data_IF_502764498739
#
_entry.id   IF_502764498739
#
_cell.length_a   1.000
_cell.length_b   1.000
_cell.length_c   1.000
_cell.angle_alpha   90.00
_cell.angle_beta   90.00
_cell.angle_gamma   90.00
#
_symmetry.space_group_name_H-M   'P 1'
#
loop_
_entity.id
_entity.type
_entity.pdbx_description
1 polymer ?
#
# COMPACT_ATOMS: atom_id res chain seq x y z
N UNK A 1 28.97 0.22 -23.09
CA UNK A 1 27.99 1.15 -23.51
C UNK A 1 28.08 1.76 -22.15
N UNK A 2 27.83 3.58 -21.65
CA UNK A 2 27.57 4.17 -21.23
C UNK A 2 25.74 3.88 -20.77
N UNK A 3 25.54 3.46 -19.67
CA UNK A 3 24.36 3.27 -19.18
C UNK A 3 23.44 5.03 -19.71
N UNK A 4 22.45 4.93 -20.51
CA UNK A 4 21.68 6.18 -20.92
C UNK A 4 21.09 6.51 -19.58
N UNK A 5 21.42 8.23 -19.17
CA UNK A 5 21.03 8.75 -17.99
C UNK A 5 19.77 9.17 -17.99
N UNK A 6 18.97 8.71 -17.32
CA UNK A 6 17.48 9.17 -17.09
C UNK A 6 17.02 10.22 -16.73
N UNK A 7 16.80 11.22 -17.64
CA UNK A 7 16.81 12.73 -17.46
C UNK A 7 16.25 13.59 -16.10
N UNK A 8 15.97 12.88 -15.44
CA UNK A 8 15.58 13.54 -14.16
C UNK A 8 15.81 12.33 -12.77
N UNK A 9 16.63 12.71 -12.44
CA UNK A 9 17.02 11.81 -10.94
C UNK A 9 16.11 12.36 -9.38
N UNK A 10 15.14 13.44 -9.65
CA UNK A 10 14.28 14.20 -8.65
C UNK A 10 12.82 13.79 -8.28
N UNK A 11 12.43 14.31 -7.59
CA UNK A 11 10.96 13.69 -7.70
C UNK A 11 10.38 15.08 -7.65
N UNK A 12 9.57 16.02 -7.76
CA UNK A 12 8.23 16.99 -7.31
C UNK A 12 7.68 16.90 -6.38
N UNK A 13 7.81 17.74 -5.11
CA UNK A 13 7.14 17.81 -4.12
C UNK A 13 5.35 16.68 -4.38
N UNK A 14 4.53 17.65 -5.29
CA UNK A 14 3.54 16.67 -5.74
C UNK A 14 3.62 15.61 -5.88
N UNK A 15 4.25 14.72 -6.52
CA UNK A 15 4.03 13.26 -6.64
C UNK A 15 3.55 12.93 -5.16
N UNK A 16 4.30 13.08 -4.31
CA UNK A 16 3.79 12.00 -2.87
C UNK A 16 1.83 12.70 -2.75
N UNK A 17 1.43 12.93 -3.54
CA UNK A 17 -0.22 13.20 -3.95
C UNK A 17 -0.25 11.85 -4.44
N UNK A 18 0.14 11.08 -5.26
CA UNK A 18 0.37 9.76 -6.18
C UNK A 18 1.12 8.72 -5.65
N UNK A 19 2.22 8.89 -4.99
CA UNK A 19 3.24 7.86 -4.41
C UNK A 19 2.07 7.31 -3.28
N UNK A 20 2.05 7.54 -2.37
CA UNK A 20 1.49 7.14 -1.27
C UNK A 20 0.12 6.26 -1.44
N UNK A 21 -0.93 6.88 -2.21
CA UNK A 21 -2.12 6.26 -2.94
C UNK A 21 -1.86 5.20 -3.93
N UNK A 22 -0.84 5.66 -4.91
CA UNK A 22 -0.23 4.29 -5.51
C UNK A 22 0.43 2.74 -4.45
N UNK A 23 0.61 3.46 -3.23
CA UNK A 23 1.77 2.35 -2.49
C UNK A 23 0.20 1.58 -1.47
N UNK A 24 -0.85 2.33 -1.09
CA UNK A 24 -1.81 2.26 -0.51
C UNK A 24 -2.55 1.13 -1.33
N UNK A 25 -3.16 1.72 -2.20
CA UNK A 25 -4.24 1.20 -3.45
C UNK A 25 -3.31 -0.09 -3.44
N UNK A 26 -3.50 -1.63 -2.88
CA UNK A 26 -3.00 -2.43 -3.43
C UNK A 26 -4.29 -3.44 -2.63
N UNK A 27 -4.15 -4.86 -2.47
CA UNK A 27 -4.55 -6.28 -2.26
C UNK A 27 -6.01 -5.74 -1.21
N UNK A 28 -5.38 -5.22 -0.19
CA UNK A 28 -7.13 -4.63 0.79
C UNK A 28 -7.77 -3.88 0.45
N UNK A 29 -7.76 -2.86 -0.68
CA UNK A 29 -8.96 -2.74 -0.61
C UNK A 29 -9.93 -3.78 -1.54
N UNK A 30 -9.60 -5.05 -1.92
CA UNK A 30 -10.75 -5.80 -2.17
C UNK A 30 -11.41 -6.22 -1.15
N UNK A 31 -10.61 -6.70 -0.09
CA UNK A 31 -11.47 -7.24 1.04
C UNK A 31 -11.56 -6.12 2.01
N UNK A 32 -11.58 -5.04 2.23
CA UNK A 32 -11.91 -3.50 3.52
C UNK A 32 -13.51 -3.91 3.51
N UNK A 33 -14.26 -3.74 2.80
CA UNK A 33 -15.98 -4.31 3.15
C UNK A 33 -16.40 -5.40 4.12
N UNK A 34 -15.21 -6.87 3.03
CA UNK A 34 -15.77 -7.76 4.27
C UNK A 34 -14.99 -7.17 5.36
N UNK A 35 -14.02 -7.20 5.67
CA UNK A 35 -13.22 -6.71 6.91
C UNK A 35 -13.99 -6.18 8.24
N UNK A 36 -14.58 -4.60 7.40
CA UNK A 36 -15.18 -4.17 8.61
C UNK A 36 -16.76 -4.66 8.71
N UNK A 37 -16.92 -4.80 7.74
CA UNK A 37 -18.82 -6.40 8.01
C UNK A 37 -18.59 -6.69 8.76
N UNK A 38 -17.43 -7.50 9.24
CA UNK A 38 -17.22 -8.83 9.83
C UNK A 38 -17.73 -7.95 11.26
N UNK A 39 -16.64 -6.98 11.75
CA UNK A 39 -16.57 -6.55 13.41
C UNK A 39 -17.65 -5.13 13.73
N UNK A 40 -18.73 -4.88 12.58
CA UNK A 40 -19.00 -3.68 12.54
C UNK A 40 -20.61 -4.05 11.85
N UNK A 41 -21.72 -3.27 12.24
CA UNK A 41 -22.92 -3.08 12.22
C UNK A 41 -23.48 -2.20 11.00
N UNK A 42 -24.17 -3.09 10.18
CA UNK A 42 -24.55 -2.03 9.38
C UNK A 42 -23.70 -1.30 8.58
N UNK A 43 -23.72 -0.26 7.70
CA UNK A 43 -22.89 1.06 7.63
C UNK A 43 -21.62 1.60 8.57
N UNK A 44 -22.14 1.34 9.84
CA UNK A 44 -20.96 1.67 11.05
C UNK A 44 -19.69 1.47 10.73
N UNK A 45 -19.41 0.89 10.21
CA UNK A 45 -17.40 0.41 9.83
C UNK A 45 -16.79 2.33 9.33
N UNK A 46 -17.38 2.82 8.39
CA UNK A 46 -17.10 4.13 8.03
C UNK A 46 -16.47 4.80 8.94
N UNK A 47 -17.10 5.09 10.32
CA UNK A 47 -16.83 5.41 11.20
C UNK A 47 -15.19 5.15 11.87
N UNK A 48 -15.08 3.72 11.86
CA UNK A 48 -13.50 2.87 12.43
C UNK A 48 -13.01 3.37 10.88
N UNK A 49 -13.64 3.09 9.91
CA UNK A 49 -12.30 4.15 8.58
C UNK A 49 -11.66 5.57 8.80
N UNK A 50 -12.90 6.32 9.39
CA UNK A 50 -12.11 7.60 9.82
C UNK A 50 -11.77 7.57 11.09
N UNK A 51 -11.73 6.83 12.00
CA UNK A 51 -10.77 6.91 12.94
C UNK A 51 -9.10 6.31 12.74
N UNK A 52 -9.10 5.84 11.51
CA UNK A 52 -7.98 4.85 11.74
C UNK A 52 -7.40 6.07 10.39
N UNK A 53 -8.07 6.92 9.12
CA UNK A 53 -7.97 7.80 8.57
C UNK A 53 -7.04 8.54 9.12
N UNK A 54 -7.99 9.45 10.27
CA UNK A 54 -6.99 10.88 10.49
C UNK A 54 -5.57 9.76 11.47
N UNK A 55 -5.97 8.84 11.61
CA UNK A 55 -4.19 8.45 12.90
C UNK A 55 -3.20 8.09 11.70
N UNK A 56 -3.24 8.13 10.41
CA UNK A 56 -2.63 7.95 9.37
C UNK A 56 -2.54 9.33 8.97
N UNK A 57 -3.42 10.08 8.86
CA UNK A 57 -2.75 11.57 7.97
C UNK A 57 -1.97 11.98 9.05
N UNK A 58 -2.31 11.52 10.54
CA UNK A 58 -1.21 12.44 11.86
C UNK A 58 0.14 11.74 11.36
N UNK A 59 -0.62 9.88 11.36
CA UNK A 59 1.53 9.95 11.56
C UNK A 59 2.18 9.82 9.92
N UNK A 60 1.44 10.54 9.21
CA UNK A 60 2.11 10.99 7.76
C UNK A 60 2.88 12.04 7.70
N UNK A 61 1.61 13.02 8.35
CA UNK A 61 2.39 14.25 8.86
C UNK A 61 3.98 14.20 9.79
N UNK A 62 3.78 13.26 10.64
CA UNK A 62 4.82 12.89 11.40
C UNK A 62 5.86 12.49 10.79
N UNK A 63 5.63 11.20 10.00
CA UNK A 63 7.13 11.01 9.19
C UNK A 63 7.54 12.25 8.40
N UNK A 64 7.00 12.68 7.94
CA UNK A 64 7.09 13.95 6.40
C UNK A 64 7.95 14.74 7.30
N UNK A 65 7.22 15.51 8.44
CA UNK A 65 8.40 16.50 9.56
C UNK A 65 9.41 15.89 10.36
N UNK A 66 9.48 14.71 10.16
CA UNK A 66 11.20 14.00 10.79
C UNK A 66 11.49 13.97 9.56
N UNK A 67 11.58 13.77 8.48
CA UNK A 67 12.78 13.29 7.23
C UNK A 67 12.76 14.66 6.45
N UNK A 68 11.96 15.15 6.57
CA UNK A 68 12.09 17.09 5.86
C UNK A 68 12.94 17.99 6.97
N UNK A 69 13.67 17.04 7.55
CA UNK A 69 14.43 17.55 8.69
C UNK A 69 16.04 17.75 8.07
N UNK A 70 16.05 16.28 7.33
CA UNK A 70 17.34 15.72 6.76
C UNK A 70 17.41 16.08 5.24
N UNK A 71 17.28 16.78 4.51
CA UNK A 71 17.36 17.30 3.24
C UNK A 71 18.01 16.25 2.23
N UNK A 72 18.38 15.22 1.27
CA UNK A 72 18.77 14.51 0.78
C UNK A 72 19.88 13.83 1.57
N UNK A 73 19.27 13.24 2.62
CA UNK A 73 19.81 11.88 3.51
C UNK A 73 18.81 10.41 3.65
N UNK A 74 19.67 9.93 3.66
CA UNK A 74 19.01 8.49 3.70
C UNK A 74 18.63 8.61 4.92
N UNK A 75 17.44 7.54 4.83
CA UNK A 75 17.08 6.66 6.44
C UNK A 75 18.34 6.36 7.20
N UNK A 76 18.96 5.51 7.04
CA UNK A 76 20.21 5.12 7.83
C UNK A 76 21.46 6.37 8.60
N UNK A 77 21.46 7.20 7.45
CA UNK A 77 22.37 8.32 7.54
C UNK A 77 21.26 9.08 8.98
N UNK A 78 20.46 9.40 8.56
CA UNK A 78 19.62 10.71 9.87
C UNK A 78 19.50 9.78 10.75
N UNK A 79 18.98 8.74 10.71
CA UNK A 79 18.86 7.84 11.76
C UNK A 79 20.28 7.53 12.65
N UNK A 80 20.85 7.50 11.71
CA UNK A 80 22.69 7.33 12.79
C UNK A 80 23.01 8.51 13.41
N UNK A 81 22.81 9.86 12.91
CA UNK A 81 22.44 10.94 13.74
C UNK A 81 21.44 11.09 14.99
N UNK A 82 20.58 10.38 14.64
CA UNK A 82 19.37 10.33 16.12
C UNK A 82 19.79 9.72 17.33
N UNK A 83 19.99 8.18 16.55
CA UNK A 83 20.25 7.32 17.81
C UNK A 83 21.35 6.66 18.26
N UNK A 84 22.03 6.17 17.01
CA UNK A 84 23.43 6.11 16.93
C UNK A 84 23.44 5.03 15.87
N UNK A 85 25.01 4.60 15.07
CA UNK A 85 25.05 4.06 13.71
C UNK A 85 24.95 2.13 14.46
N UNK A 86 25.07 1.89 15.16
CA UNK A 86 24.33 0.64 15.07
C UNK A 86 22.75 0.55 15.26
N UNK A 87 22.42 1.18 15.85
CA UNK A 87 20.81 1.43 16.20
C UNK A 87 19.57 1.46 14.91
N UNK A 88 21.08 2.70 14.15
CA UNK A 88 20.39 2.98 12.63
C UNK A 88 20.62 1.73 12.05
N UNK A 89 21.27 1.03 12.15
CA UNK A 89 21.75 -0.40 11.10
C UNK A 89 19.82 -0.86 11.52
N UNK A 90 19.96 -1.72 12.51
CA UNK A 90 18.91 -2.52 13.03
C UNK A 90 17.08 -1.82 12.32
N UNK A 91 17.61 -0.54 12.34
CA UNK A 91 16.36 -0.31 12.00
C UNK A 91 15.98 -0.22 10.69
N UNK A 92 16.91 0.17 9.91
CA UNK A 92 17.11 0.60 8.37
C UNK A 92 17.37 -1.52 7.84
N UNK A 93 17.35 -2.26 8.42
CA UNK A 93 17.40 -3.90 8.12
C UNK A 93 15.96 -4.00 8.52
N UNK A 94 15.52 -3.75 9.86
CA UNK A 94 13.55 -4.15 9.77
C UNK A 94 12.76 -3.32 9.16
N UNK A 95 13.33 -1.94 8.63
CA UNK A 95 12.72 -1.56 7.81
C UNK A 95 12.40 -2.13 6.26
N UNK A 96 13.74 -2.59 5.98
CA UNK A 96 14.52 -3.33 4.12
C UNK A 96 13.62 -4.63 4.13
N UNK A 97 13.59 -5.49 5.58
CA UNK A 97 12.81 -7.10 5.59
C UNK A 97 11.14 -6.34 5.28
N UNK A 98 10.99 -5.50 5.60
CA UNK A 98 9.14 -5.06 6.63
C UNK A 98 8.70 -5.08 4.81
N UNK A 99 9.07 -3.90 3.95
CA UNK A 99 9.19 -3.70 2.15
C UNK A 99 9.28 -4.93 1.80
N UNK A 100 10.64 -5.88 2.33
CA UNK A 100 10.32 -7.01 1.48
C UNK A 100 9.55 -8.33 1.61
N UNK A 101 8.88 -8.09 2.82
CA UNK A 101 8.13 -8.90 3.36
C UNK A 101 6.87 -8.31 2.39
N UNK A 102 6.57 -7.36 2.18
CA UNK A 102 5.45 -6.18 1.20
C UNK A 102 5.39 -6.71 0.00
N UNK A 103 6.35 -6.76 -0.19
CA UNK A 103 7.12 -7.28 -2.21
C UNK A 103 6.13 -8.68 -1.90
N UNK A 104 7.09 -9.91 -1.61
CA UNK A 104 6.61 -10.34 -1.47
C UNK A 104 4.97 -11.34 -1.47
N UNK A 105 4.16 -9.97 -0.59
CA UNK A 105 3.25 -10.77 -0.26
C UNK A 105 2.65 -10.08 -1.51
N UNK A 106 2.46 -9.05 -2.03
CA UNK A 106 1.88 -8.55 -3.18
C UNK A 106 1.97 -9.52 -4.22
N UNK A 107 3.10 -10.29 -4.57
CA UNK A 107 3.88 -11.17 -5.55
C UNK A 107 2.83 -12.55 -5.27
N UNK A 108 2.67 -13.23 -3.91
CA UNK A 108 1.39 -14.49 -3.80
C UNK A 108 0.25 -13.88 -3.76
N UNK A 109 -0.01 -12.85 -3.31
CA UNK A 109 -1.46 -12.79 -3.87
C UNK A 109 -2.16 -12.24 -5.18
N UNK A 110 -1.25 -11.55 -5.70
CA UNK A 110 -1.63 -11.67 -7.30
C UNK A 110 -1.93 -13.24 -7.89
N UNK A 111 -0.67 -13.93 -7.54
CA UNK A 111 -1.07 -15.36 -8.28
C UNK A 111 -2.38 -16.15 -7.78
N UNK A 112 -2.50 -15.61 -6.43
CA UNK A 112 -4.32 -16.56 -6.13
C UNK A 112 -4.96 -15.92 -6.73
N UNK A 113 -5.31 -14.61 -6.89
CA UNK A 113 -6.66 -13.98 -6.94
C UNK A 113 -6.71 -13.93 -8.67
N UNK A 114 -5.40 -14.06 -9.59
CA UNK A 114 -5.27 -14.59 -11.17
C UNK A 114 -5.63 -16.09 -11.29
N UNK A 115 -4.87 -16.59 -10.21
CA UNK A 115 -5.76 -17.99 -10.29
C UNK A 115 -7.09 -18.54 -10.32
N UNK A 116 -7.39 -17.92 -9.64
CA UNK A 116 -8.98 -18.20 -8.97
C UNK A 116 -9.80 -17.32 -10.32
N UNK A 117 -9.75 -16.26 -10.66
CA UNK A 117 -10.64 -15.59 -11.55
C UNK A 117 -10.04 -15.50 -13.21
N UNK A 118 -8.83 -15.54 -13.44
CA UNK A 118 -8.31 -15.74 -14.48
C UNK A 118 -7.71 -16.86 -15.35
N UNK A 119 -6.84 -17.40 -14.58
CA UNK A 119 -5.88 -18.77 -15.16
C UNK A 119 -5.67 -19.95 -14.59
N UNK A 120 -7.35 -20.31 -14.17
CA UNK A 120 -7.52 -21.31 -13.10
C UNK A 120 -6.39 -22.95 -13.80
N UNK A 121 -5.87 -22.56 -14.62
CA UNK A 121 -5.15 -24.42 -14.61
C UNK A 121 -3.24 -23.56 -14.90
N UNK A 122 -3.28 -22.49 -14.51
CA UNK A 122 -2.03 -22.04 -14.55
C UNK A 122 -1.64 -22.16 -12.99
N UNK A 123 -0.34 -22.72 -12.72
CA UNK A 123 -0.17 -23.21 -10.86
C UNK A 123 0.55 -21.67 -10.75
N UNK A 124 -0.21 -21.35 -9.24
CA UNK A 124 0.19 -20.22 -9.00
C UNK A 124 1.78 -19.37 -8.56
N UNK A 125 2.94 -20.32 -8.76
CA UNK A 125 4.20 -20.60 -8.73
C UNK A 125 4.38 -19.82 -9.96
N UNK A 126 4.18 -20.44 -10.81
CA UNK A 126 4.58 -19.45 -12.57
C UNK A 126 3.81 -17.96 -12.87
N UNK A 127 2.78 -17.81 -12.31
CA UNK A 127 2.15 -16.61 -11.75
C UNK A 127 2.93 -15.70 -11.19
N UNK A 128 2.96 -16.01 -9.86
CA UNK A 128 4.18 -14.89 -9.15
C UNK A 128 5.55 -14.54 -9.70
N UNK A 129 6.45 -16.11 -10.49
CA UNK A 129 7.38 -16.12 -11.29
C UNK A 129 7.47 -14.83 -12.03
N UNK A 130 6.69 -15.07 -13.21
CA UNK A 130 6.61 -14.27 -14.34
C UNK A 130 5.77 -12.65 -13.40
N UNK A 131 5.04 -12.59 -12.54
CA UNK A 131 4.77 -11.09 -12.38
C UNK A 131 6.04 -10.41 -11.30
N UNK A 132 6.80 -11.47 -10.38
CA UNK A 132 8.03 -11.03 -9.79
C UNK A 132 9.05 -10.74 -11.34
N UNK A 133 9.45 -11.03 -11.95
CA UNK A 133 10.21 -10.41 -13.03
C UNK A 133 9.58 -9.30 -14.08
N UNK A 134 8.40 -9.19 -13.68
CA UNK A 134 8.18 -7.97 -14.66
C UNK A 134 7.94 -6.98 -13.39
N UNK A 135 8.37 -7.24 -12.34
CA UNK A 135 7.99 -5.91 -11.52
C UNK A 135 9.80 -6.07 -10.90
N UNK A 136 11.05 -6.88 -11.53
CA UNK A 136 12.49 -6.65 -10.96
C UNK A 136 12.66 -6.04 -12.52
N UNK A 137 12.01 -5.53 -13.58
CA UNK A 137 12.52 -5.33 -14.98
C UNK A 137 11.90 -3.81 -14.42
N UNK A 138 10.89 -3.73 -14.10
CA UNK A 138 11.04 -2.41 -13.53
C UNK A 138 11.79 -1.92 -12.51
N UNK A 139 12.15 -2.40 -11.56
CA UNK A 139 12.73 -1.98 -10.18
C UNK A 139 14.59 -1.93 -10.97
N UNK A 140 14.76 -2.53 -12.32
CA UNK A 140 16.13 -2.85 -12.60
C UNK A 140 16.43 -0.98 -13.12
N UNK A 141 15.05 -0.10 -13.45
CA UNK A 141 15.35 1.01 -13.98
C UNK A 141 15.69 1.99 -13.19
N UNK A 142 15.45 2.90 -13.65
CA UNK A 142 15.68 4.53 -12.76
C UNK A 142 14.64 4.27 -11.67
N UNK A 143 14.62 4.74 -10.53
CA UNK A 143 13.71 4.97 -9.61
C UNK A 143 12.64 5.93 -9.83
N UNK A 144 12.98 7.08 -10.16
CA UNK A 144 12.11 7.96 -10.94
C UNK A 144 11.18 7.74 -12.20
N UNK A 145 12.01 6.35 -13.12
CA UNK A 145 10.99 6.01 -13.89
C UNK A 145 9.55 5.01 -13.14
N UNK A 146 10.38 4.13 -11.93
CA UNK A 146 9.06 3.38 -11.32
C UNK A 146 7.62 4.22 -10.86
N UNK A 147 8.43 5.50 -10.28
CA UNK A 147 7.73 6.44 -9.52
C UNK A 147 6.67 7.12 -10.71
N UNK A 148 6.96 7.48 -11.77
CA UNK A 148 5.95 8.01 -13.25
C UNK A 148 5.21 7.16 -13.39
N UNK A 149 5.59 5.59 -13.39
CA UNK A 149 4.61 4.35 -13.92
C UNK A 149 3.55 4.81 -12.67
N UNK A 150 3.92 4.67 -11.56
CA UNK A 150 2.62 4.70 -10.66
C UNK A 150 1.50 5.60 -10.85
N UNK A 151 2.50 7.18 -11.18
CA UNK A 151 1.82 8.82 -11.30
C UNK A 151 1.02 8.43 -12.77
N UNK A 152 0.79 7.35 -13.43
CA UNK A 152 0.03 6.84 -14.80
C UNK A 152 -1.19 6.33 -14.15
N UNK A 153 -0.74 5.13 -13.96
CA UNK A 153 -1.56 3.96 -13.24
C UNK A 153 -2.72 4.29 -12.04
N UNK A 154 -2.27 5.55 -11.16
CA UNK A 154 -3.42 5.94 -10.29
C UNK A 154 -4.59 6.46 -10.47
N UNK A 155 -4.75 7.40 -11.68
CA UNK A 155 -5.73 8.20 -12.15
C UNK A 155 -6.79 6.70 -12.60
N UNK A 156 -6.00 5.80 -13.11
CA UNK A 156 -6.62 4.93 -14.04
C UNK A 156 -7.63 4.04 -12.78
N UNK A 157 -6.36 3.45 -12.05
CA UNK A 157 -7.14 2.69 -10.85
C UNK A 157 -8.36 3.22 -9.73
N UNK A 158 -8.20 4.23 -9.86
CA UNK A 158 -9.21 5.03 -9.20
C UNK A 158 -10.40 5.46 -9.91
N UNK A 159 -10.13 5.36 -11.27
CA UNK A 159 -11.28 6.12 -12.04
C UNK A 159 -11.74 4.73 -12.53
N UNK A 160 -11.43 3.73 -12.86
CA UNK A 160 -12.63 2.38 -12.81
C UNK A 160 -12.67 1.89 -11.49
N UNK A 161 -12.29 1.80 -10.07
CA UNK A 161 -12.83 1.70 -8.99
C UNK A 161 -14.02 2.35 -8.56
N UNK A 162 -13.86 3.80 -8.84
CA UNK A 162 -15.30 4.80 -8.84
C UNK A 162 -16.08 4.62 -10.14
N UNK A 163 -15.70 3.82 -11.29
CA UNK A 163 -16.91 3.61 -12.49
C UNK A 163 -17.66 2.34 -11.97
N UNK A 164 -16.66 1.20 -11.49
CA UNK A 164 -17.59 0.06 -11.11
C UNK A 164 -18.45 -0.01 -9.87
N UNK A 165 -18.31 1.16 -8.97
CA UNK A 165 -18.95 1.33 -7.83
C UNK A 165 -19.73 2.35 -8.40
N UNK A 166 -19.60 3.11 -9.11
CA UNK A 166 -21.16 3.93 -9.54
C UNK A 166 -21.90 3.33 -10.58
N UNK A 167 -21.62 2.40 -11.13
CA UNK A 167 -22.48 1.35 -12.32
C UNK A 167 -23.30 1.00 -11.47
N UNK A 168 -22.78 -0.27 -9.82
CA UNK A 168 -23.40 -0.61 -8.61
C UNK A 168 -24.63 0.22 -8.12
N UNK A 169 -24.88 1.42 -8.49
CA UNK A 169 -25.75 2.16 -7.55
C UNK A 169 -27.07 2.01 -8.38
N UNK A 170 -27.39 0.99 -9.29
CA UNK A 170 -28.75 0.56 -9.43
C UNK A 170 -29.43 -0.52 -8.75
N UNK A 171 -28.27 -1.37 -8.00
CA UNK A 171 -28.36 -2.51 -6.86
C UNK A 171 -28.20 -2.12 -5.80
N UNK A 172 -28.39 -1.03 -5.46
CA UNK A 172 -28.11 -0.40 -4.09
C UNK A 172 -29.75 -0.11 -3.06
N UNK A 173 -29.44 -0.56 -2.01
CA UNK A 173 -30.61 0.08 -1.22
C UNK A 173 -30.29 0.23 0.24
N UNK A 174 -30.97 1.64 0.15
CA UNK A 174 -30.66 3.22 1.12
C UNK A 174 -31.00 1.41 2.58
N UNK A 175 -31.81 0.74 2.54
CA UNK A 175 -32.51 0.48 3.87
C UNK A 175 -31.48 -0.52 4.45
N UNK A 176 -30.42 -1.04 3.71
CA UNK A 176 -29.04 -2.29 4.34
C UNK A 176 -28.03 -0.88 4.84
N UNK A 177 -28.29 0.64 4.71
CA UNK A 177 -27.16 1.41 5.48
C UNK A 177 -27.39 1.58 6.81
N UNK A 178 -29.04 1.42 7.33
CA UNK A 178 -29.47 1.50 8.42
C UNK A 178 -30.12 0.37 9.44
N UNK A 179 -30.13 0.80 10.62
CA UNK A 179 -29.58 1.91 11.43
C UNK A 179 -28.27 2.24 11.60
N UNK A 180 -28.10 3.29 11.63
CA UNK A 180 -26.59 4.09 11.88
C UNK A 180 -26.15 3.89 13.64
N UNK A 181 -24.86 3.82 13.87
CA UNK A 181 -24.35 3.79 15.06
C UNK A 181 -24.63 2.46 16.04
N UNK A 182 -24.98 1.80 15.92
CA UNK A 182 -25.67 0.94 16.29
C UNK A 182 -24.52 -0.20 16.37
N UNK A 183 -23.33 -0.32 16.02
CA UNK A 183 -21.72 -1.15 16.80
C UNK A 183 -21.41 -0.38 17.94
N UNK A 184 -21.29 -1.21 18.46
CA UNK A 184 -20.38 -1.46 19.79
C UNK A 184 -18.69 -0.85 19.91
N UNK A 185 -18.49 0.11 20.86
CA UNK A 185 -17.00 0.50 20.63
C UNK A 185 -15.84 -0.28 20.47
N UNK A 186 -16.08 -1.55 21.56
CA UNK A 186 -15.02 -3.02 20.47
C UNK A 186 -14.99 -2.93 19.27
N UNK A 187 -16.10 -2.82 18.81
CA UNK A 187 -16.37 -3.16 17.15
C UNK A 187 -15.71 -2.12 16.55
N UNK A 188 -16.03 -0.86 16.88
CA UNK A 188 -15.11 0.61 16.33
C UNK A 188 -14.30 0.27 16.72
N UNK A 189 -13.32 -0.13 17.42
CA UNK A 189 -11.73 0.12 17.77
C UNK A 189 -11.38 -1.18 16.87
N UNK A 190 -12.13 -2.43 16.75
CA UNK A 190 -12.05 -3.53 15.93
C UNK A 190 -11.88 -3.18 14.29
N UNK A 191 -12.45 -2.57 13.91
CA UNK A 191 -12.81 -2.48 12.61
C UNK A 191 -11.61 -1.32 12.35
N UNK A 192 -11.51 -0.14 13.43
CA UNK A 192 -10.17 0.99 13.09
C UNK A 192 -8.67 -0.09 13.33
N UNK A 193 -8.46 -1.12 13.55
CA UNK A 193 -7.28 -1.81 13.89
C UNK A 193 -7.43 -2.11 12.71
N UNK A 194 -7.99 -2.96 11.82
CA UNK A 194 -7.73 -3.19 10.65
C UNK A 194 -7.99 -2.55 9.28
N UNK A 195 -8.55 -1.35 9.44
CA UNK A 195 -8.30 -0.10 8.68
C UNK A 195 -6.90 0.70 8.73
N UNK A 196 -6.49 0.75 9.78
CA UNK A 196 -4.89 1.02 10.11
C UNK A 196 -3.92 0.49 9.21
N UNK A 197 -4.44 -0.98 9.32
CA UNK A 197 -3.16 -1.65 7.78
C UNK A 197 -3.49 -1.36 6.76
N UNK A 198 -4.91 -1.62 6.44
CA UNK A 198 -5.30 -0.88 5.06
C UNK A 198 -4.51 0.30 4.78
N UNK A 199 -4.77 1.69 5.33
CA UNK A 199 -4.59 2.23 4.79
C UNK A 199 -2.74 2.73 5.32
N UNK A 200 -2.15 1.79 5.44
CA UNK A 200 -0.97 1.96 5.32
C UNK A 200 -0.07 2.25 3.93
N UNK A 201 1.34 2.68 4.14
CA UNK A 201 1.75 2.96 2.87
C UNK A 201 2.48 4.04 3.31
N UNK A 202 2.11 5.22 3.84
CA UNK A 202 2.97 6.66 4.21
C UNK A 202 4.30 6.07 4.69
N UNK A 203 4.78 4.79 5.47
CA UNK A 203 6.23 4.72 5.64
C UNK A 203 7.21 4.43 4.45
N UNK A 204 6.19 4.58 2.96
CA UNK A 204 7.50 4.60 2.16
C UNK A 204 8.15 6.16 2.28
N UNK A 205 7.75 7.05 2.74
CA UNK A 205 8.13 8.49 3.02
C UNK A 205 9.38 8.11 3.74
N UNK A 206 9.86 6.89 4.59
CA UNK A 206 11.32 6.88 4.86
C UNK A 206 12.22 7.15 4.24
N UNK A 207 12.10 6.51 2.68
CA UNK A 207 13.31 6.58 1.58
C UNK A 207 12.90 7.50 0.02
N UNK A 208 11.56 7.58 0.85
CA UNK A 208 11.31 8.66 -1.02
C UNK A 208 11.56 9.94 -0.56
N UNK A 209 11.53 10.55 0.18
CA UNK A 209 11.44 11.97 0.50
C UNK A 209 13.00 12.83 0.05
N UNK A 210 14.04 11.79 0.56
CA UNK A 210 15.55 12.09 0.28
C UNK A 210 15.57 12.61 -1.45
N UNK A 211 14.54 12.20 -2.15
CA UNK A 211 14.77 12.23 -3.58
C UNK A 211 13.94 13.92 -3.97
N UNK A 212 13.51 13.84 -3.07
CA UNK A 212 12.89 15.47 -3.02
C UNK A 212 13.79 16.86 -3.29
N UNK A 213 13.92 18.16 -3.95
CA UNK A 213 14.77 19.50 -3.50
C UNK A 213 13.59 19.91 -2.96
N UNK A 214 12.23 19.97 -2.23
CA UNK A 214 11.72 20.98 -1.48
C UNK A 214 10.62 19.91 -0.43
N UNK A 215 11.20 19.04 0.55
CA UNK A 215 11.10 18.41 1.40
C UNK A 215 9.97 19.53 2.25
N UNK A 216 10.26 20.32 2.84
CA UNK A 216 9.35 20.94 3.56
C UNK A 216 8.12 20.80 3.44
N UNK A 217 7.40 21.04 1.82
CA UNK A 217 6.08 21.25 1.05
C UNK A 217 6.01 19.85 1.38
N UNK A 218 6.82 19.19 1.07
CA UNK A 218 6.20 17.13 1.23
C UNK A 218 5.11 17.00 2.01
N UNK A 219 5.22 17.26 3.27
CA UNK A 219 3.98 16.98 4.53
C UNK A 219 2.75 17.57 3.75
N UNK A 220 2.91 18.87 3.31
CA UNK A 220 1.37 18.93 3.12
C UNK A 220 0.63 18.02 2.18
N UNK A 221 1.14 18.01 0.63
CA UNK A 221 1.32 16.83 -0.09
C UNK A 221 0.86 15.62 0.60
N UNK A 222 1.90 14.82 1.22
CA UNK A 222 1.82 13.45 1.57
C UNK A 222 0.08 13.26 1.99
N UNK A 223 0.01 14.09 3.21
CA UNK A 223 -1.06 13.94 3.81
C UNK A 223 -2.34 14.04 3.15
N UNK A 224 -2.60 15.00 1.79
CA UNK A 224 -3.48 15.32 0.88
C UNK A 224 -3.68 13.58 -0.19
N UNK A 225 -2.26 12.94 -0.35
CA UNK A 225 -1.97 11.61 -0.54
C UNK A 225 -2.83 10.75 0.36
N UNK A 226 -2.30 10.78 1.28
CA UNK A 226 -2.84 9.38 2.51
C UNK A 226 -4.57 9.96 2.35
N UNK A 227 -5.60 10.74 2.10
CA UNK A 227 -6.49 11.08 2.43
C UNK A 227 -7.32 10.66 0.54
N UNK A 228 -6.58 10.22 0.07
CA UNK A 228 -6.99 9.83 -1.29
C UNK A 228 -7.84 7.90 -1.40
N UNK A 229 -7.10 7.28 -0.44
CA UNK A 229 -7.55 5.90 -0.22
C UNK A 229 -8.70 5.99 0.77
N UNK A 230 -8.13 6.69 1.59
CA UNK A 230 -9.39 6.90 2.93
C UNK A 230 -10.85 7.08 1.97
N UNK A 231 -10.59 8.09 1.32
CA UNK A 231 -12.23 8.26 0.54
C UNK A 231 -12.21 7.50 -0.65
N UNK A 232 -11.64 7.08 -1.04
CA UNK A 232 -11.93 5.15 -1.96
C UNK A 232 -12.33 4.51 -1.53
N UNK A 233 -12.10 3.95 0.03
CA UNK A 233 -12.42 3.25 0.90
C UNK A 233 -13.45 2.95 1.44
N UNK A 234 -13.96 4.56 1.68
CA UNK A 234 -15.34 4.79 2.23
C UNK A 234 -16.33 4.62 1.40
N UNK A 235 -16.00 5.27 -0.01
CA UNK A 235 -16.98 5.34 -0.99
C UNK A 235 -17.34 3.78 -1.70
N UNK A 236 -16.22 2.75 -1.62
CA UNK A 236 -16.36 1.43 -1.88
C UNK A 236 -17.11 0.67 -0.70
N UNK A 237 -16.61 0.91 0.35
CA UNK A 237 -17.40 0.47 1.80
C UNK A 237 -18.95 0.76 1.77
N UNK A 238 -19.57 1.96 1.42
CA UNK A 238 -20.39 2.01 1.69
C UNK A 238 -21.62 1.87 0.52
N UNK A 239 -21.22 1.67 -0.30
CA UNK A 239 -21.75 0.76 -1.67
C UNK A 239 -21.41 -0.50 -1.67
N UNK A 240 -20.41 -1.38 -1.36
CA UNK A 240 -20.68 -2.66 -0.99
C UNK A 240 -21.66 -2.65 -0.05
N UNK A 241 -21.63 -2.19 1.03
CA UNK A 241 -22.96 -2.73 2.30
C UNK A 241 -24.28 -2.20 1.65
N UNK A 242 -24.59 -1.21 0.94
CA UNK A 242 -26.07 -0.43 0.32
C UNK A 242 -26.23 -1.49 -1.00
N UNK A 243 -25.19 -2.66 -1.46
CA UNK A 243 -25.83 -3.32 -2.69
C UNK A 243 -25.97 -4.67 -1.91
N UNK A 244 -25.07 -4.92 -1.14
CA UNK A 244 -25.03 -6.64 -0.66
C UNK A 244 -25.40 -6.80 0.92
N UNK A 245 -25.86 -5.70 1.50
CA UNK A 245 -26.02 -5.39 3.19
C UNK A 245 -24.95 -5.74 3.75
N UNK A 246 -25.03 -5.92 4.93
CA UNK A 246 -23.47 -5.71 5.92
C UNK A 246 -23.54 -7.43 6.07
N UNK A 247 -24.30 -8.43 6.57
CA UNK A 247 -24.45 -9.76 6.78
C UNK A 247 -23.74 -10.13 5.25
N UNK A 248 -24.41 -10.17 4.09
CA UNK A 248 -23.37 -11.01 2.92
C UNK A 248 -22.32 -10.31 2.69
N UNK A 249 -22.33 -8.86 2.90
CA UNK A 249 -20.71 -8.67 2.83
C UNK A 249 -19.83 -9.09 3.46
N UNK A 250 -19.65 -9.35 4.82
CA UNK A 250 -19.30 -10.40 6.20
C UNK A 250 -18.65 -11.67 5.40
N UNK A 251 -19.78 -11.62 4.51
CA UNK A 251 -19.37 -13.85 3.71
C UNK A 251 -18.54 -13.53 2.71
N UNK A 252 -18.28 -12.68 1.76
CA UNK A 252 -18.13 -12.69 0.50
C UNK A 252 -16.59 -11.95 0.99
N UNK A 253 -15.39 -12.69 0.22
CA UNK A 253 -14.07 -12.70 0.67
C UNK A 253 -13.71 -11.37 0.31
N UNK A 254 -13.91 -11.00 -1.27
CA UNK A 254 -13.57 -10.42 -2.29
C UNK A 254 -14.90 -9.16 -2.46
N UNK A 255 -15.50 -8.44 -1.69
CA UNK A 255 -16.73 -7.74 -1.84
C UNK A 255 -16.98 -6.68 -3.25
N UNK A 256 -15.19 -6.15 -3.39
CA UNK A 256 -15.02 -5.22 -5.01
C UNK A 256 -14.97 -6.05 -5.94
N UNK A 257 -14.65 -7.18 -5.97
CA UNK A 257 -14.91 -7.81 -6.95
C UNK A 257 -15.60 -8.35 -7.41
N UNK A 258 -16.93 -8.77 -6.18
CA UNK A 258 -17.95 -8.66 -6.80
C UNK A 258 -19.14 -7.96 -6.90
N UNK A 259 -18.61 -6.41 -6.74
CA UNK A 259 -19.39 -5.21 -7.41
C UNK A 259 -18.84 -5.19 -8.65
N UNK A 260 -17.36 -5.45 -9.30
CA UNK A 260 -17.26 -5.56 -10.57
C UNK A 260 -17.96 -6.61 -11.30
N UNK A 261 -18.60 -7.11 -10.53
CA UNK A 261 -18.88 -8.37 -11.27
C UNK A 261 -20.54 -8.42 -11.75
N UNK A 262 -21.11 -7.53 -10.36
CA UNK A 262 -22.48 -6.95 -10.65
C UNK A 262 -22.39 -5.82 -11.43
N UNK A 263 -21.68 -5.09 -11.92
CA UNK A 263 -21.90 -3.98 -13.22
C UNK A 263 -22.06 -4.89 -14.11
N UNK A 264 -23.27 -4.82 -14.66
CA UNK A 264 -23.97 -5.03 -15.83
C UNK A 264 -24.05 -3.66 -16.43
N UNK A 265 -22.95 -3.60 -17.39
CA UNK A 265 -23.22 -2.57 -18.77
C UNK A 265 -24.15 -2.77 -19.68
N UNK A 266 -25.12 -2.02 -19.43
CA UNK A 266 -26.31 -2.02 -21.02
C UNK A 266 -25.85 -1.77 -22.01
N UNK A 267 -26.30 -2.99 -22.56
CA UNK A 267 -26.04 -3.26 -24.27
C UNK A 267 -25.02 -4.14 -24.83
N UNK A 268 -24.88 -5.07 -23.47
CA UNK A 268 -23.98 -6.57 -23.66
C UNK A 268 -22.43 -5.85 -24.59
N UNK A 269 -21.87 -5.28 -24.63
CA UNK A 269 -20.85 -4.95 -25.56
C UNK A 269 -19.32 -4.83 -24.40
N UNK A 270 -19.52 -4.97 -23.19
CA UNK A 270 -18.59 -5.55 -22.15
C UNK A 270 -18.77 -6.75 -21.62
N UNK A 271 -19.08 -7.90 -22.13
CA UNK A 271 -19.83 -9.17 -21.20
C UNK A 271 -17.83 -9.95 -21.20
N UNK A 272 -17.09 -9.28 -20.76
CA UNK A 272 -15.52 -9.13 -19.84
C UNK A 272 -15.38 -8.36 -19.16
N UNK A 273 -16.00 -7.33 -18.36
CA UNK A 273 -16.02 -6.55 -17.41
C UNK A 273 -14.88 -6.60 -16.45
N UNK A 274 -14.85 -7.89 -16.00
CA UNK A 274 -14.34 -9.00 -14.65
C UNK A 274 -12.61 -9.02 -15.24
N UNK A 275 -12.69 -8.88 -16.31
CA UNK A 275 -11.18 -9.55 -17.05
C UNK A 275 -10.51 -7.69 -17.25
N UNK A 276 -11.31 -7.02 -17.52
CA UNK A 276 -10.91 -5.15 -17.35
C UNK A 276 -10.24 -5.18 -15.78
N UNK A 277 -11.24 -4.70 -15.18
CA UNK A 277 -11.21 -4.92 -13.48
C UNK A 277 -10.25 -5.57 -13.22
N UNK A 278 -9.94 -6.77 -13.64
CA UNK A 278 -8.90 -7.76 -13.24
C UNK A 278 -7.06 -7.20 -13.54
N UNK A 279 -7.43 -6.33 -14.82
CA UNK A 279 -6.27 -5.94 -15.13
C UNK A 279 -5.63 -4.77 -15.00
N UNK A 280 -6.95 -3.88 -14.54
CA UNK A 280 -6.46 -2.33 -14.00
C UNK A 280 -5.79 -3.01 -12.76
N UNK A 281 -6.98 -3.63 -12.01
CA UNK A 281 -6.05 -3.91 -10.56
C UNK A 281 -4.67 -4.70 -10.52
N UNK A 282 -4.28 -5.36 -11.66
CA UNK A 282 -2.94 -6.00 -11.38
C UNK A 282 -1.77 -4.63 -11.57
N UNK A 283 -2.66 -3.46 -12.23
CA UNK A 283 -1.38 -2.34 -12.55
C UNK A 283 -1.23 -2.02 -10.61
N UNK A 284 -2.56 -1.94 -9.77
CA UNK A 284 -2.24 -1.49 -8.30
C UNK A 284 -1.27 -2.19 -7.73
N UNK A 285 -1.49 -3.60 -7.66
CA UNK A 285 -0.86 -4.63 -6.74
C UNK A 285 1.04 -4.44 -7.34
N UNK A 286 0.82 -4.12 -9.33
CA UNK A 286 2.27 -4.00 -9.54
C UNK A 286 3.21 -2.37 -8.69
N UNK A 287 2.25 -1.57 -8.46
CA UNK A 287 2.25 -0.35 -7.63
C UNK A 287 3.41 -0.30 -6.23
N UNK A 288 2.28 -1.11 -5.46
CA UNK A 288 2.60 -1.49 -4.43
C UNK A 288 4.24 -2.41 -4.46
N UNK A 289 3.67 -3.55 -5.10
CA UNK A 289 5.05 -4.69 -5.44
C UNK A 289 6.51 -3.72 -5.60
N UNK A 290 6.33 -2.69 -6.65
CA UNK A 290 7.64 -2.21 -7.48
C UNK A 290 8.34 -1.27 -6.52
N UNK A 291 7.21 -0.63 -5.60
CA UNK A 291 7.63 0.99 -4.79
C UNK A 291 7.98 0.05 -3.20
N UNK A 292 7.31 -0.97 -2.69
CA UNK A 292 7.94 -1.98 -1.68
C UNK A 292 9.77 -2.40 -2.08
N UNK A 293 9.24 -3.32 -3.37
CA UNK A 293 10.84 -3.92 -3.70
C UNK A 293 11.98 -2.66 -3.63
N UNK A 294 11.86 -1.51 -4.71
CA UNK A 294 12.47 -0.43 -4.38
C UNK A 294 12.91 0.12 -3.52
N UNK A 295 12.08 0.20 -2.41
CA UNK A 295 12.01 0.33 -1.08
C UNK A 295 13.36 -0.08 -0.29
N UNK A 296 13.29 -1.59 -0.23
CA UNK A 296 13.98 -2.66 0.06
C UNK A 296 15.52 -2.71 -0.53
N UNK A 297 15.89 -2.11 -1.76
CA UNK A 297 16.35 -2.15 -2.12
C UNK A 297 17.43 -0.95 -1.93
N UNK A 298 16.91 0.21 -1.66
CA UNK A 298 17.09 1.51 -0.94
C UNK A 298 17.81 1.17 0.12
N UNK A 299 17.03 0.35 1.25
CA UNK A 299 17.65 0.18 2.21
C UNK A 299 18.95 -0.41 2.13
N UNK A 300 18.95 -1.78 1.60
CA UNK A 300 19.94 -2.40 1.54
C UNK A 300 20.97 -1.93 0.72
N UNK A 301 21.30 -0.71 0.08
CA UNK A 301 22.22 -0.39 -0.85
C UNK A 301 23.09 1.24 -0.03
N UNK A 302 22.06 1.78 1.33
CA UNK A 302 22.54 2.75 1.98
C UNK A 302 23.11 1.73 3.24
N UNK A 303 22.88 0.82 3.31
CA UNK A 303 24.00 -0.12 4.11
C UNK A 303 25.00 -0.39 3.90
N UNK A 304 25.58 -0.79 2.32
CA UNK A 304 26.43 -1.02 1.70
C UNK A 304 26.60 -0.35 0.44
N UNK A 305 27.02 0.96 0.39
CA UNK A 305 26.68 2.34 -0.32
C UNK A 305 27.81 1.55 -1.32
N UNK A 306 28.96 0.98 -1.58
CA UNK A 306 29.82 -0.08 -2.48
C UNK A 306 29.23 -0.91 -3.74
N UNK A 307 28.13 -1.55 -2.83
CA UNK A 307 27.26 -2.73 -3.55
C UNK A 307 26.36 -2.14 -4.57
N UNK A 308 26.44 -2.56 -6.00
CA UNK A 308 25.75 -1.95 -7.12
C UNK A 308 23.88 -2.45 -7.09
N UNK A 309 22.98 -1.77 -7.28
CA UNK A 309 21.55 -1.84 -7.32
C UNK A 309 21.26 -3.09 -7.89
N UNK A 310 21.94 -3.96 -8.94
CA UNK A 310 21.21 -4.79 -9.60
C UNK A 310 22.27 -5.72 -9.09
N UNK A 311 23.13 -5.87 -8.09
CA UNK A 311 23.74 -6.72 -7.23
C UNK A 311 22.53 -7.18 -6.46
N UNK A 312 22.16 -6.24 -6.11
CA UNK A 312 20.93 -6.31 -4.37
C UNK A 312 19.84 -7.26 -5.12
N UNK A 313 19.30 -6.76 -6.14
CA UNK A 313 18.32 -7.47 -7.24
C UNK A 313 18.50 -8.92 -6.77
N UNK A 314 20.07 -9.32 -8.05
CA UNK A 314 20.14 -10.72 -8.07
C UNK A 314 20.22 -11.52 -6.84
N UNK A 315 20.42 -10.67 -5.12
CA UNK A 315 20.35 -11.20 -3.94
C UNK A 315 19.12 -11.17 -3.82
N UNK A 316 18.36 -10.28 -3.98
CA UNK A 316 16.59 -10.03 -2.96
C UNK A 316 15.67 -10.92 -3.74
N UNK A 317 15.88 -11.25 -5.12
CA UNK A 317 14.70 -11.76 -5.84
C UNK A 317 14.59 -13.25 -5.35
N UNK A 318 15.56 -13.59 -5.79
CA UNK A 318 14.97 -15.25 -5.12
C UNK A 318 14.57 -15.40 -3.78
N UNK A 319 14.50 -14.51 -2.77
CA UNK A 319 14.69 -14.56 -1.27
C UNK A 319 13.05 -13.94 -1.17
N UNK A 320 12.58 -13.06 -2.22
CA UNK A 320 11.03 -12.40 -2.43
C UNK A 320 10.33 -13.47 -3.02
N UNK A 321 10.69 -14.25 -3.89
CA UNK A 321 10.07 -15.59 -4.78
C UNK A 321 9.97 -16.33 -3.55
N UNK A 322 11.12 -17.02 -2.72
CA UNK A 322 11.08 -18.02 -1.93
C UNK A 322 9.87 -17.62 -0.52
N UNK A 323 10.07 -16.56 -0.17
CA UNK A 323 8.68 -15.92 0.77
C UNK A 323 7.37 -16.05 -0.12
N UNK A 324 7.15 -15.39 -0.98
CA UNK A 324 6.48 -15.82 -1.89
C UNK A 324 5.40 -16.76 -1.72
N UNK A 325 6.79 -17.95 -2.20
CA UNK A 325 6.48 -19.11 -2.14
C UNK A 325 5.62 -19.99 -0.43
N UNK A 326 6.12 -19.40 0.56
CA UNK A 326 6.16 -19.93 1.88
C UNK A 326 4.81 -19.99 2.27
N UNK A 327 3.35 -19.41 1.65
CA UNK A 327 2.08 -19.59 2.14
C UNK A 327 1.69 -20.51 1.15
N UNK A 328 1.17 -21.53 1.71
CA UNK A 328 0.60 -22.66 0.90
C UNK A 328 -0.96 -22.50 0.37
N UNK A 329 -1.95 -21.76 1.21
CA UNK A 329 -3.17 -21.31 1.21
C UNK A 329 -3.60 -20.42 1.63
N UNK A 330 -4.64 -20.17 1.53
CA UNK A 330 -5.33 -18.68 2.18
C UNK A 330 -5.12 -18.30 3.79
N UNK A 331 -5.36 -19.35 4.39
CA UNK A 331 -5.40 -19.39 5.96
C UNK A 331 -3.51 -18.81 6.36
N UNK A 332 -2.58 -19.28 5.53
CA UNK A 332 -0.97 -19.26 5.29
C UNK A 332 -1.25 -17.49 5.47
N UNK A 333 -1.70 -17.38 4.28
CA UNK A 333 -1.42 -15.84 3.47
C UNK A 333 -2.13 -14.77 4.37
N UNK A 334 -3.29 -14.90 5.12
CA UNK A 334 -3.77 -14.30 6.30
C UNK A 334 -3.54 -14.38 7.31
N UNK A 335 -2.31 -15.69 7.77
CA UNK A 335 -1.11 -15.41 9.09
C UNK A 335 -0.18 -14.57 8.59
N UNK A 336 0.33 -14.27 7.43
CA UNK A 336 0.91 -13.49 6.48
C UNK A 336 0.64 -11.98 6.63
N UNK A 337 -0.45 -11.62 6.07
CA UNK A 337 -0.90 -10.33 6.60
C UNK A 337 -0.80 -9.49 7.44
N UNK A 338 -1.49 -10.72 8.95
CA UNK A 338 -1.46 -10.33 10.24
C UNK A 338 -0.08 -10.26 10.54
N UNK A 339 0.90 -10.98 10.52
CA UNK A 339 2.32 -10.38 10.90
C UNK A 339 2.82 -9.17 10.22
N UNK A 340 2.53 -8.67 8.36
CA UNK A 340 2.86 -7.85 8.20
C UNK A 340 1.80 -6.49 9.17
N UNK A 341 0.68 -6.31 9.69
CA UNK A 341 -0.23 -5.56 10.54
C UNK A 341 0.69 -5.26 11.48
N UNK A 342 1.28 -6.11 12.59
CA UNK A 342 2.14 -5.94 13.48
C UNK A 342 3.38 -5.12 13.32
N UNK A 343 4.09 -5.55 12.42
CA UNK A 343 5.23 -4.92 11.49
C UNK A 343 4.75 -3.33 10.95
N UNK A 344 3.48 -3.40 10.35
CA UNK A 344 3.03 -2.06 10.37
C UNK A 344 3.08 -0.81 11.63
N UNK A 345 2.39 -1.51 12.60
CA UNK A 345 2.16 -1.00 13.98
C UNK A 345 3.55 -0.54 14.21
N UNK A 346 4.56 -1.76 14.31
CA UNK A 346 5.89 -1.53 14.83
C UNK A 346 6.48 -0.18 14.00
N UNK A 347 6.53 -0.25 12.15
CA UNK A 347 6.92 0.66 11.37
C UNK A 347 6.60 1.90 11.21
N UNK A 348 5.37 1.92 10.89
CA UNK A 348 4.93 3.58 10.53
C UNK A 348 3.83 3.79 11.74
N UNK A 349 4.13 3.43 13.10
CA UNK A 349 3.85 4.17 14.10
C UNK A 349 4.69 4.20 15.19
N UNK A 350 5.22 3.36 15.94
CA UNK A 350 6.67 3.50 16.61
C UNK A 350 7.48 3.91 16.45
N UNK A 351 8.05 3.18 15.74
CA UNK A 351 9.40 4.00 14.90
C UNK A 351 9.68 5.45 14.47
N UNK A 352 8.40 6.00 13.64
CA UNK A 352 8.89 7.34 13.42
C UNK A 352 8.43 8.17 14.67
N UNK A 353 7.59 7.96 15.53
CA UNK A 353 7.76 8.25 16.58
C UNK A 353 8.53 8.87 17.98
N UNK A 354 9.10 7.32 18.09
CA UNK A 354 10.68 7.69 19.04
C UNK A 354 11.54 8.25 18.19
N UNK A 355 11.90 7.98 17.02
CA UNK A 355 12.47 9.01 16.26
C UNK A 355 12.94 10.28 16.26
N UNK A 356 11.28 10.57 16.41
CA UNK A 356 10.93 12.45 16.21
C UNK A 356 11.09 12.78 18.22
N UNK A 357 10.47 11.77 18.91
CA UNK A 357 10.95 12.41 20.52
C UNK A 357 12.37 12.17 20.48
N UNK A 358 13.64 11.20 20.40
CA UNK A 358 14.80 10.86 20.66
C UNK A 358 15.54 12.44 19.73
N UNK A 359 15.00 12.50 18.74
CA UNK A 359 15.79 14.17 17.79
C UNK A 359 15.16 15.57 18.46
N UNK A 360 14.01 15.36 19.55
CA UNK A 360 13.46 16.45 20.22
C UNK A 360 14.65 16.29 21.62
N UNK A 361 14.26 14.95 22.02
CA UNK A 361 15.29 15.18 23.44
C UNK A 361 16.76 15.74 23.25
N UNK A 362 17.41 14.90 22.29
CA UNK A 362 18.51 15.45 22.23
C UNK A 362 18.71 16.38 21.12
N UNK A 363 18.28 17.31 21.19
CA UNK A 363 18.29 18.97 20.67
C UNK A 363 18.60 18.63 19.22
N UNK A 364 18.77 17.81 18.27
CA UNK A 364 19.23 17.63 17.18
C UNK A 364 18.54 18.72 15.82
N UNK A 365 18.99 19.19 15.77
CA UNK A 365 18.52 20.99 14.49
C UNK A 365 19.04 20.12 13.82
N UNK A 366 17.30 19.43 12.48
CA UNK A 366 18.01 19.02 11.53
C UNK A 366 18.26 20.11 10.52
N UNK A 367 18.98 20.08 9.45
CA UNK A 367 19.44 21.07 8.24
C UNK A 367 18.51 21.82 7.76
N UNK A 368 17.33 21.94 8.13
CA UNK A 368 16.20 22.11 7.21
C UNK A 368 15.31 23.23 7.73
#
# INVERSE_FOLDING_TARGET
MKPFEYGDQEIGEKDFIYIIPSFTIAIVILTIPNTLAKVTNFVDGWVSLIMAGMCIVFFTAVIAKLAARFPKETFFTYASKICSKPVAVVLTILLGVHFLLLAAYEVRYVSVIARQYLLERTPGEIISLLFLLVVVYAVSGSRVGVIRLNLLFLPIIVFIALLVTGMNLVNFDFKNLSPFFTTSWKGYLSGAEDSLFALSGFEILFFYIALVDRPKKVQKYAMIGACIPLGLYLVIYTVAIGVFSAETTGTIIYPTIELAKAAEVPGGFLGRFESLFFTIWSMAIFNTASLAYDAALIAAGSLFKQVKKITFIFILTPIVYLIAMFPKDLIEISTMERFMSYSFFLVGILLPTSLLLLAKVRGIKGNG
#
